data_IF_156327922761
#
_entry.id   IF_156327922761
#
_cell.length_a   1.000
_cell.length_b   1.000
_cell.length_c   1.000
_cell.angle_alpha   90.00
_cell.angle_beta   90.00
_cell.angle_gamma   90.00
#
_symmetry.space_group_name_H-M   'P 1'
#
loop_
_entity.id
_entity.type
_entity.pdbx_description
1 polymer ?
#
# COMPACT_ATOMS: atom_id res chain seq x y z
N UNK A 1 -0.98 -2.25 11.26
CA UNK A 1 -0.03 -0.45 11.64
C UNK A 1 -1.23 0.39 11.18
N UNK A 2 -2.00 0.63 11.72
CA UNK A 2 -2.88 2.27 11.38
C UNK A 2 -2.05 3.10 11.50
N UNK A 3 -1.37 3.48 11.17
CA UNK A 3 -0.43 4.45 10.72
C UNK A 3 0.25 4.97 9.59
N UNK A 4 -0.62 4.12 8.31
CA UNK A 4 -0.34 4.63 6.45
C UNK A 4 0.39 4.34 6.16
N UNK A 5 1.10 3.27 7.26
CA UNK A 5 2.69 2.17 6.47
C UNK A 5 2.23 0.83 5.62
N UNK A 6 1.83 1.07 4.76
CA UNK A 6 1.61 -0.10 3.68
C UNK A 6 2.71 -1.38 3.38
N UNK A 7 3.79 -0.41 3.07
CA UNK A 7 5.05 -1.39 3.49
C UNK A 7 5.33 -2.68 4.37
N UNK A 8 4.94 -1.65 5.58
CA UNK A 8 5.16 -2.69 6.69
C UNK A 8 4.19 -3.96 6.92
N UNK A 9 2.78 -3.31 6.37
CA UNK A 9 1.26 -4.62 6.33
C UNK A 9 2.14 -5.45 5.57
N UNK A 10 2.85 -5.16 3.62
CA UNK A 10 3.61 -6.29 3.16
C UNK A 10 4.35 -6.77 3.52
N UNK A 11 5.36 -5.96 4.25
CA UNK A 11 6.18 -7.08 5.08
C UNK A 11 6.15 -7.93 6.45
N UNK A 12 5.10 -7.66 7.16
CA UNK A 12 4.13 -8.39 8.03
C UNK A 12 3.54 -9.24 7.06
N UNK A 13 3.12 -10.00 6.04
CA UNK A 13 2.66 -10.94 5.38
C UNK A 13 3.26 -11.66 5.05
N UNK A 14 4.28 -11.47 4.35
CA UNK A 14 5.88 -12.19 3.85
C UNK A 14 6.47 -12.84 5.05
N UNK A 15 6.60 -12.11 5.72
CA UNK A 15 7.53 -13.04 7.02
C UNK A 15 6.62 -13.71 7.74
N UNK A 16 5.31 -13.24 7.82
CA UNK A 16 4.30 -14.30 8.96
C UNK A 16 3.86 -15.56 7.89
N UNK A 17 4.00 -15.27 7.01
CA UNK A 17 3.69 -16.32 6.21
C UNK A 17 4.25 -17.64 6.15
N UNK A 18 5.55 -17.61 6.65
CA UNK A 18 5.97 -18.99 6.73
C UNK A 18 5.57 -19.25 8.30
N UNK A 19 5.47 -18.51 9.16
CA UNK A 19 4.85 -19.25 10.49
C UNK A 19 3.08 -19.67 10.20
N UNK A 20 2.75 -18.88 9.14
CA UNK A 20 1.34 -19.17 9.04
C UNK A 20 1.32 -20.33 8.57
N UNK A 21 1.79 -20.78 7.46
CA UNK A 21 1.50 -22.16 6.59
C UNK A 21 2.77 -23.24 6.67
N UNK A 22 4.15 -22.94 6.79
CA UNK A 22 4.92 -23.94 6.68
C UNK A 22 4.91 -24.23 7.69
N UNK A 23 5.14 -24.04 9.27
CA UNK A 23 4.95 -24.84 10.61
C UNK A 23 3.97 -25.43 10.53
N UNK A 24 4.38 -26.52 11.58
CA UNK A 24 3.29 -27.72 11.67
C UNK A 24 1.99 -27.05 12.64
N UNK A 25 1.20 -27.25 12.94
CA UNK A 25 -0.18 -27.14 13.54
C UNK A 25 0.21 -26.45 15.05
N UNK A 26 -0.39 -25.58 15.73
CA UNK A 26 -0.12 -25.18 17.01
C UNK A 26 -1.13 -24.30 17.19
N UNK A 27 -1.36 -24.01 18.42
CA UNK A 27 -2.75 -23.42 19.11
C UNK A 27 -3.16 -21.98 18.45
N UNK A 28 -1.97 -21.32 18.80
CA UNK A 28 -1.73 -19.91 17.45
C UNK A 28 -1.96 -19.56 16.59
N UNK A 29 -1.63 -20.39 15.88
CA UNK A 29 -1.50 -20.61 13.94
C UNK A 29 -2.81 -19.86 13.77
N UNK A 30 -3.62 -19.94 14.36
CA UNK A 30 -5.67 -19.25 13.55
C UNK A 30 -5.09 -18.05 13.99
N UNK A 31 -4.86 -17.47 15.10
CA UNK A 31 -4.90 -16.31 15.47
C UNK A 31 -3.89 -15.27 14.24
N UNK A 32 -2.78 -15.77 14.18
CA UNK A 32 -1.94 -15.45 12.99
C UNK A 32 -1.98 -15.39 11.77
N UNK A 33 -2.63 -16.39 11.14
CA UNK A 33 -3.26 -16.68 9.96
C UNK A 33 -4.29 -15.19 9.36
N UNK A 34 -5.27 -15.15 10.59
CA UNK A 34 -6.06 -14.11 10.09
C UNK A 34 -5.01 -12.76 10.31
N UNK A 35 -4.32 -12.59 11.35
CA UNK A 35 -3.77 -11.60 11.25
C UNK A 35 -2.81 -10.85 9.89
N UNK A 36 -2.19 -11.71 9.58
CA UNK A 36 -1.22 -12.06 8.20
C UNK A 36 -2.19 -11.94 6.90
N UNK A 37 -3.60 -12.51 6.83
CA UNK A 37 -4.19 -12.51 6.03
C UNK A 37 -5.02 -10.57 5.99
N UNK A 38 -5.38 -10.29 7.24
CA UNK A 38 -6.21 -9.27 7.33
C UNK A 38 -5.05 -8.40 7.12
N UNK A 39 -3.36 -7.96 6.84
CA UNK A 39 -2.26 -7.43 6.41
C UNK A 39 -2.10 -7.63 5.03
N UNK A 40 -2.19 -8.82 4.65
CA UNK A 40 -2.33 -8.77 3.25
C UNK A 40 -4.02 -7.94 2.32
N UNK A 41 -4.74 -8.06 3.04
CA UNK A 41 -5.47 -7.07 2.98
C UNK A 41 -5.81 -5.98 2.40
N UNK A 42 -5.02 -5.78 3.51
CA UNK A 42 -4.79 -3.64 3.52
C UNK A 42 -3.70 -3.41 2.89
N UNK A 43 -2.57 -4.18 2.79
CA UNK A 43 -1.61 -3.95 1.92
C UNK A 43 -1.84 -4.06 0.10
N UNK A 44 -3.05 -4.72 0.14
CA UNK A 44 -3.88 -5.00 -1.39
C UNK A 44 -4.45 -3.47 -1.11
N UNK A 45 -5.25 -2.84 -0.30
CA UNK A 45 -6.00 -1.50 -0.43
C UNK A 45 -5.31 -0.56 -0.42
N UNK A 46 -4.34 -0.24 0.51
CA UNK A 46 -3.59 0.57 0.17
C UNK A 46 -2.45 0.91 -1.19
N UNK A 47 -2.14 -0.45 -2.02
CA UNK A 47 -1.83 -0.61 -3.38
C UNK A 47 -3.27 0.13 -4.32
N UNK A 48 -4.11 -0.30 -4.10
CA UNK A 48 -5.28 0.35 -4.84
C UNK A 48 -5.50 1.58 -4.89
N UNK A 49 -5.12 2.14 -3.34
CA UNK A 49 -5.27 3.66 -3.04
C UNK A 49 -4.62 4.70 -4.16
N UNK A 50 -3.31 4.16 -3.92
CA UNK A 50 -2.18 5.10 -4.19
C UNK A 50 -1.83 4.36 -5.81
N UNK A 51 -2.20 3.81 -6.28
CA UNK A 51 -2.45 3.68 -8.00
C UNK A 51 -3.74 4.13 -8.32
N UNK A 52 -4.64 4.25 -7.51
CA UNK A 52 -5.65 5.45 -8.36
C UNK A 52 -5.25 6.72 -8.00
N UNK A 53 -4.91 7.22 -6.70
CA UNK A 53 -3.98 8.80 -6.98
C UNK A 53 -3.00 9.28 -7.48
N UNK A 54 -2.37 8.13 -8.22
CA UNK A 54 -1.28 8.36 -8.92
C UNK A 54 -2.02 8.27 -10.59
N UNK A 55 -2.98 7.61 -10.81
CA UNK A 55 -3.37 7.59 -12.01
C UNK A 55 -4.46 9.06 -12.24
N UNK A 56 -4.97 9.40 -11.32
CA UNK A 56 -5.55 10.41 -11.16
C UNK A 56 -4.84 11.70 -10.96
N UNK A 57 -3.70 12.03 -10.15
CA UNK A 57 -2.89 12.81 -10.28
C UNK A 57 -1.99 13.02 -11.81
N UNK A 58 -1.56 11.78 -12.39
CA UNK A 58 -0.89 12.30 -13.59
C UNK A 58 -1.74 12.26 -15.18
N UNK A 59 -2.96 12.29 -14.72
CA UNK A 59 -4.17 12.47 -15.89
C UNK A 59 -4.84 13.79 -15.32
N UNK A 60 -4.93 14.53 -14.31
CA UNK A 60 -5.41 15.75 -14.35
C UNK A 60 -4.76 16.83 -14.00
N UNK A 61 -2.82 16.59 -13.23
CA UNK A 61 -2.14 17.46 -12.70
C UNK A 61 -2.62 18.64 -13.85
N UNK A 62 -2.51 18.89 -14.77
CA UNK A 62 -2.70 19.88 -16.10
C UNK A 62 -3.40 20.46 -15.96
N UNK A 63 -4.87 19.73 -15.66
CA UNK A 63 -6.11 20.43 -15.46
C UNK A 63 -6.15 20.95 -14.00
N UNK A 64 -5.70 21.03 -13.29
CA UNK A 64 -5.76 21.49 -11.90
C UNK A 64 -4.70 22.77 -12.16
N UNK A 65 -4.14 23.11 -12.49
CA UNK A 65 -3.37 24.34 -13.25
C UNK A 65 -2.32 24.43 -11.95
N UNK A 66 -2.02 26.09 -10.87
CA UNK A 66 -1.44 26.53 -9.90
C UNK A 66 -1.80 25.54 -8.23
N UNK A 67 -2.68 24.60 -8.20
CA UNK A 67 -3.33 23.96 -7.91
C UNK A 67 -2.14 22.17 -7.81
N UNK A 68 -2.41 21.54 -8.78
CA UNK A 68 -1.54 20.66 -9.61
C UNK A 68 0.12 21.19 -9.88
N UNK A 69 0.84 22.16 -10.04
CA UNK A 69 1.85 22.70 -9.56
C UNK A 69 2.24 22.99 -8.05
N UNK A 70 1.73 22.99 -7.24
CA UNK A 70 2.02 23.32 -5.78
C UNK A 70 2.01 21.79 -4.87
N UNK A 71 1.11 21.36 -5.69
CA UNK A 71 1.26 19.91 -4.92
C UNK A 71 2.20 18.78 -5.95
N UNK A 72 2.70 19.51 -6.99
CA UNK A 72 4.18 18.71 -7.91
C UNK A 72 5.67 18.78 -6.91
N UNK A 73 5.70 18.21 -5.85
CA UNK A 73 7.27 17.40 -6.03
C UNK A 73 8.43 18.20 -6.81
N UNK A 74 7.94 17.25 -7.95
CA UNK A 74 8.62 17.01 -9.46
C UNK A 74 7.97 17.64 -10.52
N UNK A 75 8.51 18.51 -11.38
CA UNK A 75 7.66 19.24 -12.61
C UNK A 75 8.65 19.22 -13.24
N UNK A 76 7.94 17.80 -14.52
CA UNK A 76 9.28 17.83 -15.52
C UNK A 76 9.13 19.05 -16.46
N UNK A 77 10.46 19.22 -16.73
CA UNK A 77 10.74 20.66 -17.39
C UNK A 77 10.27 20.78 -18.68
N UNK A 78 9.93 19.30 -19.26
CA UNK A 78 9.49 19.40 -20.86
C UNK A 78 7.88 19.23 -21.32
N UNK A 79 7.59 19.41 -19.84
CA UNK A 79 5.44 18.71 -20.43
C UNK A 79 5.54 19.91 -19.68
N UNK A 80 4.20 20.76 -19.75
CA UNK A 80 3.39 21.91 -19.56
C UNK A 80 2.15 21.17 -18.82
#
# INVERSE_FOLDING_TARGET
GCLLLPFVWAVNAIWFFKEAFLKPPYDEQKQIKKYVLMSAVGAIAWVAVFAVWITVFQLQRVSWGATGDALSFIVPLGRA
#
